data_IF_499395073832
#
_entry.id   IF_499395073832
#
_cell.length_a   1.000
_cell.length_b   1.000
_cell.length_c   1.000
_cell.angle_alpha   90.00
_cell.angle_beta   90.00
_cell.angle_gamma   90.00
#
_symmetry.space_group_name_H-M   'P 1'
#
loop_
_entity.id
_entity.type
_entity.pdbx_description
1 polymer ?
#
# COMPACT_ATOMS: atom_id res chain seq x y z
N UNK A 1 -0.45 -14.01 -20.74
CA UNK A 1 -0.55 -12.65 -21.02
C UNK A 1 0.42 -11.89 -19.77
N UNK A 2 0.84 -10.59 -19.68
CA UNK A 2 1.65 -10.67 -18.56
C UNK A 2 1.04 -9.66 -18.20
N UNK A 3 0.54 -8.68 -16.84
CA UNK A 3 -0.37 -7.96 -16.36
C UNK A 3 0.63 -7.55 -15.43
N UNK A 4 0.22 -5.74 -15.42
CA UNK A 4 0.98 -5.09 -14.13
C UNK A 4 0.05 -4.84 -13.48
N UNK A 5 0.35 -5.49 -12.27
CA UNK A 5 -0.76 -5.27 -11.00
C UNK A 5 -0.21 -4.45 -9.66
N UNK A 6 -0.61 -3.45 -9.43
CA UNK A 6 -0.39 -2.59 -7.87
C UNK A 6 -0.89 -3.07 -7.26
N UNK A 7 -0.30 -3.30 -5.61
CA UNK A 7 -1.23 -3.68 -4.59
C UNK A 7 -0.15 -2.28 -3.63
N UNK A 8 -1.29 -1.65 -3.23
CA UNK A 8 -1.27 -0.38 -2.36
C UNK A 8 -1.59 -1.14 -1.02
N UNK A 9 -0.13 -1.02 0.08
CA UNK A 9 -0.76 -1.34 1.40
C UNK A 9 -0.81 -0.18 2.07
N UNK A 10 -1.60 -0.08 3.43
CA UNK A 10 -1.73 0.94 4.58
C UNK A 10 -2.34 0.26 5.48
N UNK A 11 -1.30 0.71 6.69
CA UNK A 11 -2.34 0.78 8.04
C UNK A 11 -2.97 0.87 8.38
N UNK A 12 -3.56 0.32 9.11
CA UNK A 12 -5.18 0.31 9.53
C UNK A 12 -5.66 1.93 9.91
N UNK A 13 -6.79 2.31 9.92
CA UNK A 13 -6.51 3.98 10.23
C UNK A 13 -6.85 4.33 11.73
N UNK A 14 -7.33 2.62 12.69
CA UNK A 14 -7.29 2.93 13.87
C UNK A 14 -6.05 2.98 14.44
N UNK A 15 -4.98 2.60 13.78
CA UNK A 15 -3.59 1.98 14.54
C UNK A 15 -2.89 3.39 14.28
N UNK A 16 -1.49 3.75 14.90
CA UNK A 16 -0.59 4.73 15.14
C UNK A 16 0.42 4.62 13.92
N UNK A 17 0.57 5.50 12.92
CA UNK A 17 1.45 5.22 11.72
C UNK A 17 2.85 6.08 12.13
N UNK A 18 3.80 5.68 13.46
CA UNK A 18 4.84 6.56 13.87
C UNK A 18 5.68 6.82 12.35
N UNK A 19 5.77 6.22 11.71
CA UNK A 19 6.98 6.87 10.18
C UNK A 19 5.95 8.03 9.64
N UNK A 20 4.44 7.90 9.67
CA UNK A 20 3.88 8.91 9.33
C UNK A 20 4.09 10.24 9.94
N UNK A 21 3.67 9.99 11.22
CA UNK A 21 4.13 11.23 12.41
C UNK A 21 5.48 11.49 12.63
N UNK A 22 6.73 11.17 12.26
CA UNK A 22 7.79 10.95 11.64
C UNK A 22 8.18 12.29 11.06
N UNK A 23 7.46 12.10 9.98
CA UNK A 23 7.76 12.58 8.12
C UNK A 23 6.50 14.06 8.79
N UNK A 24 5.58 14.20 9.46
CA UNK A 24 4.72 14.98 9.68
C UNK A 24 5.31 15.82 10.36
N UNK A 25 6.30 15.61 11.51
CA UNK A 25 7.14 16.33 12.01
C UNK A 25 8.15 17.09 10.99
N UNK A 26 9.09 16.32 10.08
CA UNK A 26 9.77 16.98 9.29
C UNK A 26 9.41 17.62 8.63
N UNK A 27 8.15 17.62 7.96
CA UNK A 27 7.45 19.16 7.19
C UNK A 27 6.91 20.03 7.75
N UNK A 28 6.81 19.75 8.90
CA UNK A 28 6.65 21.29 10.11
C UNK A 28 7.59 21.46 10.36
N UNK A 29 9.18 20.95 10.30
CA UNK A 29 10.85 21.76 10.49
C UNK A 29 10.69 22.30 9.47
N UNK A 30 10.38 22.29 8.36
CA UNK A 30 10.76 22.35 6.90
C UNK A 30 9.93 23.84 6.59
N UNK A 31 9.41 24.05 7.79
CA UNK A 31 8.21 25.19 7.39
C UNK A 31 6.99 25.06 6.14
N UNK A 32 6.64 23.82 5.93
CA UNK A 32 5.66 23.45 5.20
C UNK A 32 4.26 23.46 6.18
N UNK A 33 3.52 23.96 6.46
CA UNK A 33 2.38 24.67 6.97
C UNK A 33 0.92 24.32 6.29
N UNK A 34 0.23 23.53 6.63
CA UNK A 34 -1.01 22.87 6.13
C UNK A 34 -0.81 21.87 5.96
N UNK A 35 -0.14 20.84 6.28
CA UNK A 35 -0.46 19.37 6.03
C UNK A 35 -1.17 18.98 7.33
N UNK A 36 -1.60 18.57 7.22
CA UNK A 36 -2.81 18.01 8.45
C UNK A 36 -2.39 16.81 9.12
N UNK A 37 -2.29 15.91 8.44
CA UNK A 37 -1.68 14.58 8.63
C UNK A 37 -1.26 13.67 7.33
N UNK A 38 -0.51 12.75 7.65
CA UNK A 38 0.51 11.83 6.88
C UNK A 38 0.45 10.38 7.69
N UNK A 39 0.34 9.49 5.93
CA UNK A 39 -0.12 8.53 6.53
C UNK A 39 0.95 7.82 5.17
N UNK A 40 2.02 6.85 5.67
CA UNK A 40 2.95 6.21 5.02
C UNK A 40 2.24 4.62 5.15
N UNK A 41 2.84 3.75 3.80
CA UNK A 41 2.42 2.59 3.31
C UNK A 41 3.36 2.04 1.99
N UNK A 42 3.12 0.89 1.80
CA UNK A 42 4.07 0.22 0.70
C UNK A 42 2.78 0.96 -0.64
N UNK A 43 3.84 0.55 -1.71
CA UNK A 43 3.28 1.11 -3.29
C UNK A 43 3.88 -0.60 -4.10
N UNK A 44 3.59 -1.63 -4.34
CA UNK A 44 3.80 -2.38 -4.82
C UNK A 44 3.69 -2.79 -6.26
N UNK A 45 4.59 -2.35 -7.03
CA UNK A 45 4.31 -3.06 -8.61
C UNK A 45 4.73 -4.52 -8.89
N UNK A 46 3.84 -5.14 -9.38
CA UNK A 46 4.43 -6.68 -10.07
C UNK A 46 4.04 -7.13 -11.35
N UNK A 47 5.07 -7.41 -12.13
CA UNK A 47 4.75 -8.13 -13.17
C UNK A 47 3.71 -9.86 -13.43
N UNK A 48 2.63 -10.32 -13.88
CA UNK A 48 2.05 -11.40 -13.33
C UNK A 48 1.90 -11.89 -14.59
N UNK A 49 2.12 -12.73 -14.78
CA UNK A 49 1.62 -14.03 -16.18
C UNK A 49 0.59 -14.75 -15.76
N UNK A 50 -0.47 -14.14 -16.76
CA UNK A 50 -2.06 -15.19 -16.64
C UNK A 50 -2.60 -15.26 -17.92
N UNK A 51 -3.59 -16.04 -17.66
CA UNK A 51 -4.94 -15.74 -18.59
C UNK A 51 -5.57 -15.30 -18.94
N UNK A 52 -6.02 -14.23 -17.64
CA UNK A 52 -6.38 -13.16 -17.57
C UNK A 52 -6.52 -12.09 -16.48
N UNK A 53 -7.06 -10.90 -16.22
CA UNK A 53 -7.39 -9.76 -16.07
C UNK A 53 -7.63 -10.35 -14.38
N UNK A 54 -8.29 -11.26 -13.94
CA UNK A 54 -8.86 -11.52 -12.56
C UNK A 54 -8.16 -12.70 -12.11
N UNK A 55 -7.79 -13.48 -13.36
CA UNK A 55 -6.33 -14.27 -12.85
C UNK A 55 -5.51 -13.95 -12.43
N UNK A 56 -4.81 -13.05 -12.64
CA UNK A 56 -4.01 -11.88 -12.47
C UNK A 56 -4.37 -11.32 -11.27
N UNK A 57 -5.20 -10.89 -10.80
CA UNK A 57 -5.65 -10.26 -9.16
C UNK A 57 -5.66 -11.44 -8.21
N UNK A 58 -6.55 -12.70 -8.46
CA UNK A 58 -6.21 -13.47 -7.54
C UNK A 58 -5.20 -13.72 -6.76
N UNK A 59 -3.89 -13.96 -8.15
CA UNK A 59 -2.34 -13.93 -7.80
C UNK A 59 -2.09 -13.26 -6.89
N UNK A 60 -2.61 -12.00 -7.08
CA UNK A 60 -1.82 -10.82 -6.07
C UNK A 60 -2.64 -10.63 -4.94
N UNK A 61 -4.02 -10.84 -5.26
CA UNK A 61 -4.76 -11.07 -3.59
C UNK A 61 -4.24 -11.82 -2.65
N UNK A 62 -3.64 -13.11 -3.42
CA UNK A 62 -3.24 -14.04 -2.46
C UNK A 62 -1.56 -13.90 -1.81
N UNK A 63 -0.79 -13.33 -2.80
CA UNK A 63 0.35 -12.47 -2.21
C UNK A 63 0.06 -11.79 -1.30
N UNK A 64 -0.90 -10.45 -1.63
CA UNK A 64 -1.29 -9.39 -0.31
C UNK A 64 -1.32 -10.28 1.01
N UNK A 65 -2.09 -11.48 0.80
CA UNK A 65 -2.59 -12.52 2.25
C UNK A 65 -1.46 -12.87 2.82
N UNK A 66 -1.00 -13.55 1.99
CA UNK A 66 0.47 -14.16 2.35
C UNK A 66 1.69 -13.59 3.12
N UNK A 67 2.12 -12.20 2.72
CA UNK A 67 3.30 -11.99 2.17
C UNK A 67 3.60 -10.14 2.35
N UNK A 68 2.37 -9.76 1.82
CA UNK A 68 2.79 -8.37 1.06
C UNK A 68 2.10 -7.44 2.31
N UNK A 69 1.00 -7.88 3.02
CA UNK A 69 0.21 -7.14 4.39
C UNK A 69 0.63 -8.09 4.99
N UNK A 70 0.06 -7.35 6.58
CA UNK A 70 0.10 -8.05 8.11
C UNK A 70 -1.38 -7.69 8.01
N UNK A 71 -2.18 -8.87 8.04
CA UNK A 71 -3.59 -8.49 7.96
C UNK A 71 -4.27 -8.32 9.92
N UNK A 72 -3.10 -8.16 10.65
CA UNK A 72 -4.02 -7.05 11.83
C UNK A 72 -3.86 -6.15 12.12
N UNK A 73 -2.73 -5.48 10.98
CA UNK A 73 -2.28 -3.95 11.44
C UNK A 73 -2.19 -3.00 9.99
N UNK A 74 -2.76 -3.91 9.04
CA UNK A 74 -2.18 -3.20 7.52
C UNK A 74 -3.77 -3.89 6.43
N UNK A 75 -4.40 -2.72 6.24
CA UNK A 75 -5.05 -3.39 4.81
C UNK A 75 -4.56 -2.64 3.16
N UNK A 76 -5.30 -3.25 2.42
CA UNK A 76 -4.51 -3.12 1.10
C UNK A 76 -5.42 -3.14 -0.12
N UNK A 77 -5.39 -2.13 -1.00
CA UNK A 77 -6.18 -2.23 -2.38
C UNK A 77 -4.86 -2.77 -3.32
N UNK A 78 -5.89 -3.26 -4.83
CA UNK A 78 -5.61 -3.70 -5.48
C UNK A 78 -6.01 -3.52 -6.86
N UNK A 79 -4.93 -3.21 -8.09
CA UNK A 79 -5.31 -2.50 -9.01
C UNK A 79 -4.44 -3.57 -10.25
N UNK A 80 -5.90 -3.66 -11.60
CA UNK A 80 -4.65 -4.67 -12.94
C UNK A 80 -4.53 -3.54 -13.77
N UNK A 81 -3.68 -3.01 -14.39
CA UNK A 81 -3.52 -2.54 -15.27
C UNK A 81 -2.66 -2.95 -16.76
#
# INVERSE_FOLDING_TARGET
MTYTVQVKVMPLKDLLDPQGKAVMGGLSNLGLQGVADVRIGKNISMQIDAATADEAKAIAEEAAKKLLANPVMEQYEISVN
#
